data_IF_231545839888
#
_entry.id   IF_231545839888
#
_cell.length_a   1.000
_cell.length_b   1.000
_cell.length_c   1.000
_cell.angle_alpha   90.00
_cell.angle_beta   90.00
_cell.angle_gamma   90.00
#
_symmetry.space_group_name_H-M   'P 1'
#
loop_
_entity.id
_entity.type
_entity.pdbx_description
1 polymer ?
#
# COMPACT_ATOMS: atom_id res chain seq x y z
N UNK A 1 9.55 19.92 29.16
CA UNK A 1 8.85 20.41 28.34
C UNK A 1 9.33 18.83 27.24
N UNK A 2 8.38 17.81 27.21
CA UNK A 2 8.34 17.28 26.25
C UNK A 2 8.04 17.92 25.18
N UNK A 3 8.18 17.74 24.02
CA UNK A 3 8.15 18.28 22.88
C UNK A 3 7.42 16.94 22.33
N UNK A 4 6.10 16.84 22.64
CA UNK A 4 5.22 15.63 22.06
C UNK A 4 6.02 15.89 20.67
N UNK A 5 5.93 14.29 20.08
CA UNK A 5 5.86 14.10 18.69
C UNK A 5 4.67 14.54 17.93
N UNK A 6 5.24 15.11 16.95
CA UNK A 6 3.89 16.19 16.03
C UNK A 6 2.81 15.07 15.49
N UNK A 7 1.38 15.05 16.14
CA UNK A 7 0.78 13.74 14.82
C UNK A 7 0.42 13.94 13.95
N UNK A 8 0.52 12.72 12.89
CA UNK A 8 0.59 12.88 11.64
C UNK A 8 -0.85 12.61 11.08
N UNK A 9 -1.36 12.81 10.08
CA UNK A 9 -2.45 12.84 9.69
C UNK A 9 -3.18 10.99 9.69
N UNK A 10 -2.47 10.32 9.42
CA UNK A 10 -2.66 9.06 9.74
C UNK A 10 -3.21 8.81 11.63
N UNK A 11 -2.45 9.56 12.27
CA UNK A 11 -2.61 9.84 13.85
C UNK A 11 -4.33 10.12 13.98
N UNK A 12 -4.34 11.64 13.17
CA UNK A 12 -6.06 11.59 13.45
C UNK A 12 -7.28 11.25 13.07
N UNK A 13 -6.84 10.37 11.83
CA UNK A 13 -7.42 9.22 11.44
C UNK A 13 -8.06 8.15 12.40
N UNK A 14 -7.37 7.76 13.06
CA UNK A 14 -6.66 6.68 13.26
C UNK A 14 -7.47 7.10 15.33
N UNK A 15 -7.78 8.03 15.96
CA UNK A 15 -8.14 8.94 16.71
C UNK A 15 -9.79 9.22 16.37
N UNK A 16 -9.47 9.25 15.39
CA UNK A 16 -11.18 9.79 14.71
C UNK A 16 -12.01 8.62 14.52
N UNK A 17 -11.59 7.59 13.83
CA UNK A 17 -12.57 5.92 14.08
C UNK A 17 -12.48 5.61 14.97
N UNK A 18 -11.47 5.69 16.56
CA UNK A 18 -11.75 5.25 17.73
C UNK A 18 -12.66 5.75 17.85
N UNK A 19 -13.00 7.28 18.54
CA UNK A 19 -13.92 7.57 19.52
C UNK A 19 -15.63 7.91 18.45
N UNK A 20 -15.76 7.11 17.43
CA UNK A 20 -17.28 6.93 16.63
C UNK A 20 -17.64 5.56 16.76
N UNK A 21 -18.16 5.16 17.88
CA UNK A 21 -18.95 3.77 18.71
C UNK A 21 -19.99 3.78 17.80
N UNK A 22 -20.56 4.49 16.91
CA UNK A 22 -22.25 4.38 16.26
C UNK A 22 -22.00 3.73 14.90
N UNK A 23 -20.68 4.15 14.64
CA UNK A 23 -20.27 3.02 13.55
C UNK A 23 -19.69 1.59 13.23
N UNK A 24 -18.98 1.44 14.88
CA UNK A 24 -18.25 0.42 14.92
C UNK A 24 -16.80 0.74 14.89
N UNK A 25 -16.19 1.74 15.44
CA UNK A 25 -14.74 2.57 14.64
C UNK A 25 -13.98 1.65 15.79
N UNK A 26 -14.29 2.01 16.82
CA UNK A 26 -13.07 1.21 17.71
C UNK A 26 -12.65 -0.05 17.27
N UNK A 27 -13.85 -0.96 16.87
CA UNK A 27 -13.51 -2.40 16.27
C UNK A 27 -12.78 -2.35 15.15
N UNK A 28 -12.77 -1.20 14.03
CA UNK A 28 -12.13 -0.84 12.73
C UNK A 28 -10.61 -0.66 13.46
N UNK A 29 -10.86 0.32 14.29
CA UNK A 29 -9.38 0.84 14.77
C UNK A 29 -8.66 -0.75 15.09
N UNK A 30 -9.22 -1.47 15.95
CA UNK A 30 -8.73 -2.24 16.40
C UNK A 30 -8.27 -3.49 15.33
N UNK A 31 -9.03 -3.42 14.42
CA UNK A 31 -8.55 -4.73 13.09
C UNK A 31 -7.39 -3.65 12.33
N UNK A 32 -7.13 -2.76 12.25
CA UNK A 32 -5.96 -2.29 11.24
C UNK A 32 -5.02 -2.23 12.41
N UNK A 33 -5.17 -2.13 13.81
CA UNK A 33 -3.66 -2.05 14.29
C UNK A 33 -3.28 -3.61 14.49
N UNK A 34 -4.57 -4.76 14.93
CA UNK A 34 -4.01 -5.77 15.65
C UNK A 34 -3.55 -6.45 14.10
N UNK A 35 -4.13 -6.34 12.62
CA UNK A 35 -3.45 -6.66 11.32
C UNK A 35 -2.09 -6.22 11.14
N UNK A 36 -1.85 -5.43 11.49
CA UNK A 36 -0.30 -4.66 11.16
C UNK A 36 0.34 -5.61 12.13
N UNK A 37 -0.03 -5.52 13.22
CA UNK A 37 0.81 -6.31 14.24
C UNK A 37 0.98 -7.70 14.21
N UNK A 38 -0.35 -8.64 13.69
CA UNK A 38 -0.03 -9.84 13.04
C UNK A 38 1.07 -10.34 11.94
N UNK A 39 0.98 -9.35 11.50
CA UNK A 39 1.84 -9.11 10.17
C UNK A 39 3.38 -9.48 10.27
N UNK A 40 3.62 -8.77 11.34
CA UNK A 40 5.15 -9.08 11.85
C UNK A 40 5.37 -10.20 13.29
N UNK A 41 4.40 -10.45 13.81
CA UNK A 41 4.19 -11.09 14.70
C UNK A 41 2.66 -12.01 14.63
N UNK A 42 2.89 -13.25 13.75
CA UNK A 42 1.69 -14.07 13.87
C UNK A 42 1.06 -14.63 15.35
N UNK A 43 2.04 -14.71 16.54
CA UNK A 43 2.03 -15.79 17.36
C UNK A 43 1.02 -14.77 18.31
N UNK A 44 1.03 -13.68 18.32
CA UNK A 44 -0.07 -12.65 18.78
C UNK A 44 -1.45 -12.87 18.62
N UNK A 45 -1.88 -13.64 17.73
CA UNK A 45 -3.17 -14.05 17.30
C UNK A 45 -3.76 -14.60 18.78
N UNK A 46 -3.19 -16.02 19.12
CA UNK A 46 -3.81 -16.52 20.01
C UNK A 46 -3.61 -15.37 21.54
N UNK A 47 -3.07 -14.52 21.55
CA UNK A 47 -3.57 -13.36 22.99
C UNK A 47 -4.30 -12.93 22.26
N UNK A 48 -4.82 -12.13 21.03
CA UNK A 48 -6.00 -11.48 20.84
C UNK A 48 -7.46 -12.19 21.07
N UNK A 49 -7.42 -13.38 20.45
CA UNK A 49 -8.52 -14.33 21.27
C UNK A 49 -8.63 -14.45 23.10
N UNK A 50 -7.81 -14.14 23.72
CA UNK A 50 -7.80 -14.80 24.93
C UNK A 50 -8.33 -13.19 25.65
N UNK A 51 -7.51 -12.03 25.19
CA UNK A 51 -7.06 -11.09 26.08
C UNK A 51 -8.42 -9.59 25.63
N UNK A 52 -8.90 -10.08 24.36
CA UNK A 52 -9.78 -8.97 23.65
C UNK A 52 -11.48 -10.25 23.35
N UNK A 53 -11.86 -10.55 24.29
CA UNK A 53 -13.11 -11.53 23.75
C UNK A 53 -14.40 -10.72 22.72
N UNK A 54 -14.19 -9.40 22.83
CA UNK A 54 -14.86 -8.48 22.41
C UNK A 54 -14.75 -8.62 20.99
N UNK A 55 -13.03 -8.37 20.73
CA UNK A 55 -13.07 -8.40 19.20
C UNK A 55 -12.93 -9.40 18.63
N UNK A 56 -12.42 -10.62 19.49
CA UNK A 56 -12.49 -11.81 18.72
C UNK A 56 -13.80 -12.58 18.51
N UNK A 57 -14.87 -11.93 18.94
CA UNK A 57 -16.67 -12.34 18.00
C UNK A 57 -16.71 -11.40 16.78
N UNK A 58 -15.66 -10.33 16.93
CA UNK A 58 -16.42 -9.84 15.35
C UNK A 58 -15.90 -10.42 14.18
N UNK A 59 -16.29 -10.02 13.39
CA UNK A 59 -15.72 -10.39 11.68
C UNK A 59 -14.66 -9.98 11.55
N UNK A 60 -14.03 -9.40 11.76
CA UNK A 60 -12.41 -9.34 11.45
C UNK A 60 -11.53 -10.29 12.00
N UNK A 61 -11.28 -10.83 13.50
CA UNK A 61 -10.58 -11.57 13.61
C UNK A 61 -10.22 -13.11 12.74
N UNK A 62 -11.53 -13.91 12.34
CA UNK A 62 -11.44 -14.75 11.52
C UNK A 62 -10.82 -14.27 10.14
N UNK A 63 -10.62 -13.12 9.71
CA UNK A 63 -10.34 -12.58 8.35
C UNK A 63 -9.02 -12.86 8.38
N UNK A 64 -8.30 -12.30 9.28
CA UNK A 64 -7.50 -12.37 9.71
C UNK A 64 -6.26 -13.89 10.22
N UNK A 65 -7.18 -14.92 10.38
CA UNK A 65 -6.33 -16.12 10.71
C UNK A 65 -5.31 -16.49 10.21
N UNK A 66 -5.37 -16.37 8.85
CA UNK A 66 -4.25 -16.91 7.60
C UNK A 66 -3.43 -16.07 7.89
N UNK A 67 -2.77 -15.32 8.73
CA UNK A 67 -1.48 -14.47 9.18
C UNK A 67 -0.74 -15.51 10.18
N UNK A 68 -1.69 -16.66 11.15
CA UNK A 68 -1.20 -17.41 11.80
C UNK A 68 0.11 -17.84 11.36
N UNK A 69 0.19 -18.42 10.30
CA UNK A 69 0.60 -19.43 9.25
C UNK A 69 1.70 -19.06 8.39
N UNK A 70 1.60 -17.66 8.17
CA UNK A 70 2.60 -16.78 7.16
C UNK A 70 2.88 -15.79 7.53
N UNK A 71 4.70 -15.69 7.48
CA UNK A 71 5.46 -15.18 7.23
C UNK A 71 5.86 -14.45 6.13
N UNK A 72 5.12 -13.66 5.25
CA UNK A 72 5.95 -13.02 4.98
C UNK A 72 6.85 -11.45 4.94
N UNK A 73 8.14 -11.77 4.94
CA UNK A 73 8.76 -10.65 5.48
C UNK A 73 9.22 -9.16 4.56
N UNK A 74 8.32 -9.81 3.04
CA UNK A 74 8.50 -8.55 1.81
C UNK A 74 7.92 -7.48 2.68
N UNK A 75 6.48 -7.68 3.16
CA UNK A 75 6.11 -6.33 3.27
C UNK A 75 5.42 -6.25 4.57
N UNK A 76 5.72 -5.57 5.38
CA UNK A 76 5.08 -5.41 6.82
C UNK A 76 4.62 -4.46 6.66
N UNK A 77 3.35 -3.88 6.42
CA UNK A 77 2.69 -2.49 6.84
C UNK A 77 2.14 -2.27 8.07
N UNK A 78 2.56 -0.98 8.47
CA UNK A 78 2.33 0.00 9.07
C UNK A 78 0.55 0.59 9.17
N UNK A 79 -0.13 0.49 10.55
CA UNK A 79 -1.60 1.44 10.42
C UNK A 79 -1.80 2.95 9.02
N UNK A 80 -0.55 3.21 9.19
CA UNK A 80 -0.26 4.85 8.11
C UNK A 80 -0.44 4.01 6.72
N UNK A 81 0.44 3.03 6.66
CA UNK A 81 0.14 2.32 5.20
C UNK A 81 -1.26 1.77 4.79
N UNK A 82 -1.56 1.02 5.28
CA UNK A 82 -3.26 0.51 5.33
C UNK A 82 -3.92 1.54 5.06
N UNK A 83 -4.10 2.32 6.23
CA UNK A 83 -4.75 3.87 5.55
C UNK A 83 -4.93 4.19 4.68
N UNK A 84 -3.51 4.85 4.23
CA UNK A 84 -3.35 5.09 2.75
C UNK A 84 -3.61 4.13 1.63
N UNK A 85 -3.79 3.35 1.98
CA UNK A 85 -4.36 1.71 0.58
C UNK A 85 -5.30 1.90 0.55
N UNK A 86 -6.31 1.53 1.52
CA UNK A 86 -7.56 1.35 2.40
C UNK A 86 -8.54 3.01 1.52
N UNK A 87 -7.88 3.74 1.99
CA UNK A 87 -8.74 5.12 1.78
C UNK A 87 -8.39 5.62 0.38
N UNK A 88 -7.11 5.34 -0.62
CA UNK A 88 -6.97 5.65 -1.80
C UNK A 88 -7.14 4.71 -2.73
N UNK A 89 -8.10 3.46 -2.34
CA UNK A 89 -8.41 2.77 -3.73
C UNK A 89 -9.60 2.97 -3.27
N UNK A 90 -10.29 3.35 -2.20
CA UNK A 90 -11.85 3.43 -2.29
C UNK A 90 -12.41 4.93 -2.67
N UNK A 91 -11.69 5.82 -1.90
CA UNK A 91 -12.28 7.11 -2.25
C UNK A 91 -12.18 8.17 -3.51
N UNK A 92 -10.73 7.56 -3.98
CA UNK A 92 -10.22 8.00 -5.17
C UNK A 92 -9.37 9.77 -5.12
N UNK A 93 -9.18 9.90 -3.31
CA UNK A 93 -8.35 10.96 -2.99
C UNK A 93 -6.90 10.07 -1.88
N UNK A 94 -6.17 10.91 -1.92
CA UNK A 94 -5.29 10.25 -2.06
C UNK A 94 -3.75 11.37 -0.29
N UNK A 95 -4.79 11.79 0.08
CA UNK A 95 -4.75 13.07 1.23
C UNK A 95 -5.32 12.64 2.43
N UNK A 96 -4.71 12.30 3.49
CA UNK A 96 -5.32 11.43 4.58
C UNK A 96 -6.17 12.53 5.42
N UNK A 97 -5.90 13.91 5.08
CA UNK A 97 -6.52 15.24 5.73
C UNK A 97 -7.70 14.41 5.02
N UNK A 98 -8.36 14.23 4.25
CA UNK A 98 -9.34 14.33 3.17
C UNK A 98 -10.39 13.49 4.25
N UNK A 99 -9.51 11.95 4.90
CA UNK A 99 -10.35 11.08 4.91
C UNK A 99 -11.03 11.61 6.70
N UNK A 100 -10.21 12.42 7.31
CA UNK A 100 -10.39 12.83 8.49
C UNK A 100 -11.60 13.62 8.68
N UNK A 101 -11.89 14.69 7.37
CA UNK A 101 -13.04 15.06 6.93
C UNK A 101 -14.18 14.66 6.75
N UNK A 102 -13.87 13.57 6.11
CA UNK A 102 -14.98 13.01 5.54
C UNK A 102 -15.30 11.65 6.66
N UNK A 103 -14.65 11.45 7.35
CA UNK A 103 -15.05 10.15 8.94
C UNK A 103 -16.12 11.61 10.14
N UNK A 104 -15.13 12.92 9.69
CA UNK A 104 -16.54 14.14 10.52
C UNK A 104 -17.45 14.65 9.88
N UNK A 105 -17.82 13.88 8.73
CA UNK A 105 -19.08 14.09 7.74
C UNK A 105 -19.00 15.24 6.75
N UNK A 106 -17.77 16.00 6.37
CA UNK A 106 -17.41 16.76 5.88
C UNK A 106 -18.24 16.73 4.39
N UNK A 107 -18.91 17.16 3.83
CA UNK A 107 -19.11 17.03 2.57
C UNK A 107 -18.87 18.09 1.66
N UNK A 108 -17.58 17.53 0.40
CA UNK A 108 -17.05 18.86 0.42
C UNK A 108 -17.48 19.50 -1.10
N UNK A 109 -18.52 19.31 -1.11
CA UNK A 109 -19.37 19.80 -2.24
C UNK A 109 -20.17 21.45 -1.66
N UNK A 110 -21.13 20.74 -0.73
CA UNK A 110 -21.83 21.87 0.20
C UNK A 110 -21.24 22.47 0.87
N UNK A 111 -19.98 21.91 1.85
CA UNK A 111 -19.37 22.68 2.48
C UNK A 111 -19.61 22.35 4.34
N UNK A 112 -20.88 21.37 3.86
CA UNK A 112 -21.68 21.64 5.59
C UNK A 112 -21.03 20.24 5.96
N UNK A 113 -21.55 20.13 7.23
CA UNK A 113 -21.20 18.63 7.78
C UNK A 113 -22.43 17.82 8.19
N UNK A 114 -22.81 16.45 7.47
CA UNK A 114 -23.25 15.80 7.43
C UNK A 114 -23.22 14.74 8.22
N UNK A 115 -24.17 14.20 8.38
CA UNK A 115 -23.94 12.47 9.34
C UNK A 115 -24.14 11.62 8.31
N UNK A 116 -24.70 11.50 7.31
CA UNK A 116 -24.92 10.78 6.38
C UNK A 116 -23.34 10.36 5.73
N UNK A 117 -22.56 11.47 5.46
CA UNK A 117 -21.27 11.12 4.83
C UNK A 117 -20.68 10.67 5.82
N UNK A 118 -20.51 11.03 7.39
CA UNK A 118 -20.19 10.21 7.72
C UNK A 118 -20.05 8.82 7.60
N UNK A 119 -21.32 8.03 7.87
CA UNK A 119 -21.73 6.82 7.72
C UNK A 119 -21.06 6.39 6.61
N UNK A 120 -21.46 6.76 5.36
CA UNK A 120 -21.22 6.43 4.26
C UNK A 120 -19.31 5.85 3.97
N UNK A 121 -18.94 7.17 4.64
CA UNK A 121 -17.34 6.85 5.02
C UNK A 121 -17.13 6.03 5.80
N UNK A 122 -17.27 5.76 7.20
CA UNK A 122 -16.97 4.40 7.94
C UNK A 122 -17.16 3.36 6.75
N UNK A 123 -18.29 3.03 6.52
CA UNK A 123 -18.95 1.33 5.81
C UNK A 123 -17.54 1.92 4.71
N UNK A 124 -17.43 3.16 3.80
CA UNK A 124 -16.17 2.32 2.48
C UNK A 124 -15.22 2.47 3.17
N UNK A 125 -14.77 2.91 4.18
CA UNK A 125 -13.47 2.62 4.88
C UNK A 125 -13.00 1.05 5.18
N UNK A 126 -14.19 0.98 6.05
CA UNK A 126 -14.51 -0.47 6.60
C UNK A 126 -14.17 -1.64 5.28
N UNK A 127 -14.23 -1.01 3.96
CA UNK A 127 -14.52 -1.78 2.62
C UNK A 127 -13.38 -1.96 2.19
N UNK A 128 -12.59 -0.67 2.14
CA UNK A 128 -11.53 -0.90 1.82
C UNK A 128 -9.84 -1.33 2.84
N UNK A 129 -10.49 -1.54 4.36
CA UNK A 129 -9.89 -1.78 4.96
C UNK A 129 -10.01 -3.18 4.50
N UNK A 130 -10.78 -4.22 4.80
CA UNK A 130 -11.64 -5.75 4.56
C UNK A 130 -10.85 -6.15 3.23
N UNK A 131 -10.38 -4.95 2.06
CA UNK A 131 -10.11 -5.85 0.99
C UNK A 131 -8.38 -5.52 1.12
N UNK A 132 -7.38 -4.58 2.12
CA UNK A 132 -6.21 -4.63 1.94
C UNK A 132 -5.86 -6.02 2.70
N UNK A 133 -6.93 -6.15 3.78
CA UNK A 133 -6.68 -7.65 4.67
C UNK A 133 -7.23 -8.91 3.95
N UNK A 134 -7.79 -9.03 3.27
CA UNK A 134 -7.95 -9.90 2.21
C UNK A 134 -6.89 -11.15 1.55
N UNK A 135 -6.62 -12.09 2.33
CA UNK A 135 -5.24 -13.25 2.24
C UNK A 135 -4.75 -13.10 0.75
N UNK A 136 -6.15 -13.55 -0.21
CA UNK A 136 -6.17 -13.29 -1.97
C UNK A 136 -5.49 -11.90 -2.40
N UNK A 137 -6.16 -11.02 -1.91
CA UNK A 137 -4.74 -9.32 -2.83
C UNK A 137 -3.58 -9.70 -1.72
N UNK A 138 -3.56 -9.51 -0.32
CA UNK A 138 -2.10 -9.98 0.21
C UNK A 138 -1.27 -10.52 -0.37
N UNK A 139 -1.41 -11.74 -0.29
CA UNK A 139 -0.50 -12.30 -1.59
C UNK A 139 -0.39 -12.42 -2.76
N UNK A 140 -1.43 -12.17 -3.46
CA UNK A 140 -1.24 -11.07 -5.22
C UNK A 140 -0.56 -10.21 -4.92
N UNK A 141 -0.12 -9.19 -4.15
CA UNK A 141 0.34 -7.99 -4.49
C UNK A 141 1.94 -8.27 -3.88
N UNK A 142 2.41 -9.67 -3.18
CA UNK A 142 3.83 -9.72 -2.74
C UNK A 142 4.18 -10.54 -3.78
N UNK A 143 3.15 -11.92 -4.50
CA UNK A 143 3.72 -12.27 -5.74
C UNK A 143 4.00 -11.79 -6.72
N UNK A 144 3.16 -10.91 -7.15
CA UNK A 144 3.50 -9.88 -7.86
C UNK A 144 5.07 -8.97 -8.26
N UNK A 145 5.41 -8.63 -6.83
CA UNK A 145 6.09 -8.22 -6.42
C UNK A 145 7.65 -8.53 -6.41
N UNK A 146 7.55 -10.13 -5.81
CA UNK A 146 8.47 -10.90 -5.96
C UNK A 146 8.82 -11.07 -7.82
N UNK A 147 7.97 -11.52 -8.30
CA UNK A 147 8.03 -11.69 -9.61
C UNK A 147 8.72 -10.78 -10.71
N UNK A 148 8.38 -9.80 -9.89
CA UNK A 148 9.83 -8.62 -10.75
C UNK A 148 11.15 -8.36 -9.90
N UNK A 149 11.54 -9.33 -9.64
CA UNK A 149 12.98 -9.59 -8.81
C UNK A 149 13.11 -8.84 -7.14
N UNK A 150 12.00 -7.80 -6.70
CA UNK A 150 12.18 -7.78 -5.41
C UNK A 150 11.73 -8.83 -3.95
N UNK A 151 12.99 -9.61 -3.90
CA UNK A 151 12.67 -11.36 -2.91
C UNK A 151 12.73 -10.61 -1.82
N UNK A 152 13.36 -9.88 -1.67
CA UNK A 152 13.35 -9.31 -0.10
C UNK A 152 13.41 -8.17 0.29
N UNK A 153 12.58 -7.65 1.71
CA UNK A 153 12.38 -6.46 2.30
C UNK A 153 13.94 -5.40 2.10
N UNK A 154 14.52 -5.74 1.65
CA UNK A 154 16.16 -5.36 1.83
C UNK A 154 16.18 -4.29 0.24
N UNK A 155 15.57 -5.12 -0.72
CA UNK A 155 15.15 -4.43 -1.99
C UNK A 155 14.26 -3.30 -2.06
N UNK A 156 13.76 -3.16 -1.24
CA UNK A 156 12.21 -2.22 -1.66
C UNK A 156 12.62 -0.90 0.01
N UNK A 157 13.05 -0.27 -0.61
CA UNK A 157 13.45 1.20 -0.28
C UNK A 157 12.24 2.20 0.07
N UNK A 158 10.95 1.97 -0.55
CA UNK A 158 9.90 2.84 -0.85
C UNK A 158 8.73 1.83 -0.72
N UNK A 159 8.41 1.99 0.49
CA UNK A 159 7.09 1.65 1.50
C UNK A 159 6.08 2.29 0.51
N UNK A 160 6.00 3.78 0.13
CA UNK A 160 5.16 4.05 -0.75
C UNK A 160 4.84 4.07 -2.00
N UNK A 161 5.66 3.48 -2.69
CA UNK A 161 5.64 2.24 -3.73
C UNK A 161 4.75 1.40 -3.58
N UNK A 162 5.11 0.68 -2.52
CA UNK A 162 4.34 -0.69 -2.81
C UNK A 162 2.99 -0.19 -2.48
N UNK A 163 2.71 0.70 -1.40
CA UNK A 163 1.20 1.18 -1.15
C UNK A 163 0.37 1.83 -2.67
N UNK A 164 0.78 1.88 -3.32
CA UNK A 164 0.40 2.25 -4.94
C UNK A 164 0.27 1.73 -5.41
N UNK A 165 1.43 0.51 -5.47
CA UNK A 165 1.22 -1.03 -6.56
C UNK A 165 -0.19 -1.07 -6.15
N UNK A 166 -0.28 -1.48 -4.69
CA UNK A 166 -0.95 -2.38 -3.85
C UNK A 166 -2.47 -1.30 -4.64
N UNK A 167 -2.40 -0.22 -4.57
CA UNK A 167 -3.58 0.90 -4.72
C UNK A 167 -4.04 0.28 -6.53
N UNK A 168 -2.87 0.28 -7.36
CA UNK A 168 -3.01 -0.12 -8.85
C UNK A 168 -3.84 -1.59 -8.71
N UNK A 169 -3.23 -2.39 -8.03
CA UNK A 169 -3.72 -3.92 -7.82
C UNK A 169 -5.54 -3.93 -7.68
N UNK A 170 -5.50 -2.93 -6.63
CA UNK A 170 -7.55 -3.36 -6.01
C UNK A 170 -7.85 -2.21 -7.16
N UNK A 171 -7.76 -1.10 -7.38
CA UNK A 171 -8.17 -0.42 -8.58
C UNK A 171 -8.29 -1.62 -10.21
N UNK A 172 -7.25 -2.52 -10.42
CA UNK A 172 -7.76 -3.06 -11.67
C UNK A 172 -8.50 -4.21 -11.13
N UNK A 173 -8.69 -4.54 -10.11
CA UNK A 173 -9.98 -5.96 -9.69
C UNK A 173 -10.85 -4.95 -9.85
N UNK A 174 -11.08 -3.58 -9.57
CA UNK A 174 -12.54 -3.32 -9.71
C UNK A 174 -12.95 -2.93 -10.85
N UNK A 175 -11.88 -2.25 -11.84
CA UNK A 175 -12.42 -2.22 -13.07
C UNK A 175 -12.36 -3.35 -13.59
N UNK A 176 -12.20 -4.85 -12.97
CA UNK A 176 -12.37 -5.92 -13.72
C UNK A 176 -11.48 -6.11 -14.99
N UNK A 177 -10.58 -5.26 -14.76
CA UNK A 177 -8.88 -6.00 -15.94
C UNK A 177 -8.47 -7.11 -15.63
N UNK A 178 -8.01 -7.64 -16.41
CA UNK A 178 -7.85 -9.56 -16.83
C UNK A 178 -6.60 -9.55 -16.07
N UNK A 179 -6.32 -10.39 -15.39
CA UNK A 179 -5.29 -10.52 -14.47
C UNK A 179 -3.74 -9.98 -14.91
N UNK A 180 -3.39 -10.85 -16.21
CA UNK A 180 -2.54 -11.06 -16.62
C UNK A 180 -1.98 -8.97 -16.97
N UNK A 181 -2.88 -8.54 -17.25
CA UNK A 181 -2.99 -6.85 -17.59
C UNK A 181 -2.51 -6.15 -15.84
N UNK A 182 -3.69 -6.52 -15.00
CA UNK A 182 -3.16 -6.19 -13.97
C UNK A 182 -2.03 -6.70 -13.40
N UNK A 183 -1.19 -8.00 -13.06
CA UNK A 183 -0.02 -8.40 -12.89
C UNK A 183 0.96 -7.63 -14.11
N UNK A 184 0.96 -7.35 -15.15
CA UNK A 184 2.00 -6.45 -15.66
C UNK A 184 1.87 -5.02 -15.43
N UNK A 185 0.78 -3.98 -15.50
CA UNK A 185 0.57 -3.16 -14.70
C UNK A 185 1.37 -2.62 -13.51
N UNK A 186 0.94 -3.46 -12.71
CA UNK A 186 1.62 -3.42 -11.23
C UNK A 186 3.45 -3.37 -11.65
N UNK A 187 3.51 -4.29 -11.57
CA UNK A 187 5.09 -4.75 -12.01
C UNK A 187 5.78 -3.34 -12.48
N UNK A 188 5.34 -2.99 -13.92
CA UNK A 188 5.72 -1.76 -14.10
C UNK A 188 5.78 -0.64 -13.44
N UNK A 189 4.56 -0.39 -12.89
CA UNK A 189 4.28 0.92 -11.97
C UNK A 189 5.00 0.74 -10.92
N UNK A 190 5.43 -0.52 -10.13
CA UNK A 190 6.10 -0.50 -8.89
C UNK A 190 7.67 -0.26 -9.51
N UNK A 191 8.24 -0.48 -10.52
CA UNK A 191 9.52 -0.33 -11.01
C UNK A 191 9.45 0.73 -11.75
N UNK A 192 8.73 1.33 -12.16
CA UNK A 192 8.75 3.19 -12.46
C UNK A 192 9.10 4.24 -11.25
N UNK A 193 8.08 3.52 -10.13
CA UNK A 193 8.22 4.58 -8.93
C UNK A 193 9.02 3.79 -8.15
N UNK A 194 9.90 2.83 -8.36
CA UNK A 194 11.23 2.97 -7.58
C UNK A 194 12.36 3.64 -8.56
N UNK A 195 12.61 3.55 -9.67
CA UNK A 195 13.46 4.12 -10.87
C UNK A 195 12.94 5.77 -10.53
N UNK A 196 12.13 6.39 -10.54
CA UNK A 196 11.90 7.90 -10.52
C UNK A 196 12.18 8.33 -9.51
N UNK A 197 12.02 7.84 -8.28
CA UNK A 197 11.89 8.02 -6.82
C UNK A 197 10.15 8.70 -6.84
N UNK A 198 8.90 8.17 -7.34
CA UNK A 198 7.95 9.17 -7.20
C UNK A 198 7.15 9.33 -6.32
N UNK A 199 7.54 8.80 -5.22
CA UNK A 199 6.90 8.67 -3.92
C UNK A 199 7.41 8.87 -2.90
N UNK A 200 8.76 9.44 -3.04
CA UNK A 200 9.84 10.18 -2.26
C UNK A 200 10.02 11.53 -1.61
N UNK A 201 9.21 12.52 -2.43
CA UNK A 201 8.92 13.79 -1.69
C UNK A 201 7.57 13.64 -0.95
N UNK A 202 7.00 13.94 -1.25
CA UNK A 202 5.28 14.40 -0.86
C UNK A 202 4.17 13.23 -1.47
N UNK A 203 4.49 12.20 -0.62
CA UNK A 203 3.88 10.52 -1.02
C UNK A 203 2.13 11.26 -1.10
N UNK A 204 1.35 11.98 -0.62
CA UNK A 204 -0.71 11.75 -0.29
C UNK A 204 -0.53 13.21 -1.59
N UNK A 205 0.58 13.87 -1.93
CA UNK A 205 0.05 14.75 -3.18
C UNK A 205 0.14 13.92 -4.28
N UNK A 206 1.43 13.36 -4.33
CA UNK A 206 1.60 12.23 -5.79
C UNK A 206 0.66 11.59 -5.76
N UNK A 207 0.24 10.54 -4.43
CA UNK A 207 -1.11 9.87 -4.62
C UNK A 207 -2.18 9.99 -4.80
N UNK A 208 -2.67 11.66 -4.56
CA UNK A 208 -3.97 12.27 -4.60
C UNK A 208 -3.72 12.65 -6.28
N UNK A 209 -3.43 13.21 -6.64
CA UNK A 209 -2.94 13.46 -8.68
C UNK A 209 -2.94 11.60 -9.16
N UNK A 210 -2.39 10.98 -8.85
CA UNK A 210 -2.08 9.46 -9.78
C UNK A 210 -3.74 9.12 -9.70
N UNK A 211 -4.67 8.65 -8.41
CA UNK A 211 -5.63 8.34 -7.85
C UNK A 211 -7.16 9.40 -8.80
N UNK A 212 -6.23 10.29 -8.77
CA UNK A 212 -7.56 11.52 -9.35
C UNK A 212 -7.57 11.06 -11.04
N UNK A 213 -6.26 10.75 -11.85
CA UNK A 213 -5.90 10.80 -12.65
C UNK A 213 -6.72 9.06 -13.51
N UNK A 214 -6.20 8.43 -12.15
CA UNK A 214 -7.12 6.54 -12.89
C UNK A 214 -8.29 6.91 -12.73
N UNK A 215 -9.27 7.88 -12.01
CA UNK A 215 -10.72 8.23 -11.39
C UNK A 215 -10.86 8.99 -13.25
N UNK A 216 -10.42 9.54 -13.69
CA UNK A 216 -10.60 10.70 -14.61
C UNK A 216 -10.58 9.49 -15.83
N UNK A 217 -9.36 8.94 -16.55
CA UNK A 217 -8.54 8.18 -18.12
C UNK A 217 -9.52 6.91 -17.68
N UNK A 218 -9.43 6.18 -16.56
CA UNK A 218 -8.99 4.75 -16.53
C UNK A 218 -7.99 4.25 -16.09
N UNK A 219 -7.92 3.21 -15.36
CA UNK A 219 -6.36 2.64 -15.05
C UNK A 219 -5.46 2.82 -16.11
N UNK A 220 -5.38 1.47 -16.89
CA UNK A 220 -5.01 1.17 -18.05
C UNK A 220 -4.47 2.00 -18.76
N UNK A 221 -4.98 2.90 -18.80
CA UNK A 221 -4.90 4.56 -19.90
C UNK A 221 -3.84 4.95 -19.14
N UNK A 222 -4.23 5.48 -17.84
CA UNK A 222 -3.29 6.48 -17.92
C UNK A 222 -2.08 5.98 -17.05
N UNK A 223 -1.20 4.48 -16.45
CA UNK A 223 -0.50 3.90 -15.89
C UNK A 223 0.25 3.68 -17.44
N UNK A 224 -0.16 3.27 -18.16
CA UNK A 224 0.55 2.98 -19.34
C UNK A 224 1.28 4.35 -19.86
N UNK A 225 0.67 5.30 -19.57
CA UNK A 225 0.96 6.89 -20.65
C UNK A 225 1.91 7.39 -19.35
N UNK A 226 1.79 7.03 -18.35
CA UNK A 226 2.55 7.57 -17.15
C UNK A 226 4.15 6.62 -17.09
N UNK A 227 3.61 5.70 -17.39
CA UNK A 227 5.05 4.59 -17.36
C UNK A 227 5.98 4.68 -18.57
N UNK A 228 5.17 5.14 -20.06
CA UNK A 228 6.16 5.50 -21.34
C UNK A 228 6.52 6.69 -20.80
N UNK A 229 6.27 7.65 -20.32
CA UNK A 229 6.48 9.63 -20.43
C UNK A 229 8.13 9.13 -19.52
N UNK A 230 8.08 8.71 -17.83
CA UNK A 230 8.36 8.31 -17.09
C UNK A 230 10.00 7.64 -17.50
N UNK A 231 9.36 6.61 -18.19
CA UNK A 231 10.70 6.05 -18.86
C UNK A 231 10.82 5.76 -20.05
N UNK A 232 11.03 6.82 -21.02
CA UNK A 232 11.19 6.81 -22.51
C UNK A 232 12.31 5.70 -23.04
N UNK A 233 12.51 5.45 -23.96
CA UNK A 233 13.72 4.38 -24.59
C UNK A 233 15.25 5.49 -24.12
N UNK A 234 15.32 6.52 -24.36
CA UNK A 234 16.53 7.98 -23.66
C UNK A 234 16.55 7.44 -22.44
N UNK A 235 15.54 7.12 -21.54
CA UNK A 235 16.40 6.87 -20.17
C UNK A 235 16.74 5.35 -19.94
N UNK A 236 16.88 4.46 -20.83
CA UNK A 236 17.24 2.88 -20.45
C UNK A 236 18.83 3.51 -21.80
N UNK A 237 18.68 4.03 -22.38
CA UNK A 237 19.94 3.81 -23.46
C UNK A 237 21.14 5.10 -23.35
N UNK A 238 20.41 6.30 -22.42
CA UNK A 238 20.87 7.15 -22.35
C UNK A 238 21.85 7.42 -20.68
N UNK A 239 20.15 7.93 -19.69
CA UNK A 239 20.47 8.13 -18.59
C UNK A 239 20.78 6.83 -17.63
N UNK A 240 20.14 5.54 -17.74
CA UNK A 240 20.27 4.75 -16.81
C UNK A 240 21.34 4.03 -16.67
N UNK A 241 22.87 4.31 -17.91
CA UNK A 241 23.69 3.80 -17.54
C UNK A 241 24.62 4.43 -16.66
N UNK A 242 24.31 6.16 -17.07
CA UNK A 242 24.96 7.24 -16.33
C UNK A 242 24.87 6.94 -14.85
N UNK A 243 23.67 6.52 -14.20
CA UNK A 243 22.86 6.52 -12.93
C UNK A 243 23.28 5.62 -11.83
N UNK A 244 23.59 4.33 -13.20
CA UNK A 244 24.62 3.13 -12.57
C UNK A 244 25.53 3.23 -12.02
N UNK A 245 26.58 4.49 -12.88
CA UNK A 245 27.99 4.69 -11.99
C UNK A 245 27.48 5.17 -10.86
N UNK A 246 27.51 4.28 -9.50
CA UNK A 246 27.58 5.07 -8.55
C UNK A 246 27.95 4.13 -7.41
N UNK A 247 28.80 4.63 -6.34
CA UNK A 247 29.25 3.86 -5.22
C UNK A 247 28.54 3.48 -4.28
N UNK A 248 26.96 3.72 -4.45
CA UNK A 248 25.73 3.72 -3.47
C UNK A 248 25.46 2.65 -3.51
N UNK A 249 25.65 1.53 -3.01
CA UNK A 249 24.31 0.44 -2.63
C UNK A 249 22.88 0.69 -2.62
N UNK A 250 22.74 1.64 -2.00
CA UNK A 250 21.43 2.21 -1.55
C UNK A 250 20.79 3.04 -2.79
N UNK A 251 21.37 3.06 -3.67
CA UNK A 251 20.92 3.65 -5.00
C UNK A 251 19.85 3.32 -5.29
N UNK A 252 18.97 3.79 -5.90
CA UNK A 252 17.72 2.89 -6.57
C UNK A 252 17.68 2.30 -7.58
N UNK A 253 18.62 2.99 -8.33
CA UNK A 253 19.19 2.43 -9.72
C UNK A 253 20.02 1.04 -9.70
N UNK A 254 20.79 0.69 -8.36
CA UNK A 254 21.24 -0.32 -8.03
C UNK A 254 20.74 -1.73 -8.18
N UNK A 255 19.53 -1.12 -6.71
CA UNK A 255 18.52 -2.33 -6.37
C UNK A 255 18.06 -2.66 -7.37
N UNK A 256 17.14 -1.46 -8.29
CA UNK A 256 16.72 -2.26 -9.59
C UNK A 256 17.17 -3.04 -9.65
N UNK A 257 18.80 -2.89 -10.29
CA UNK A 257 19.59 -3.77 -11.16
C UNK A 257 19.90 -5.13 -10.42
N UNK A 258 19.98 -5.18 -8.85
CA UNK A 258 19.69 -6.33 -8.28
C UNK A 258 18.09 -7.31 -8.33
N UNK A 259 17.08 -6.11 -8.49
CA UNK A 259 15.92 -6.90 -8.70
C UNK A 259 15.94 -7.73 -10.13
N UNK A 260 16.74 -6.80 -11.22
CA UNK A 260 16.36 -7.15 -12.35
C UNK A 260 17.32 -8.70 -12.42
N UNK A 261 18.76 -8.87 -12.12
CA UNK A 261 19.46 -10.18 -11.60
C UNK A 261 18.61 -11.32 -11.37
N UNK A 262 17.46 -11.03 -9.80
CA UNK A 262 16.92 -11.79 -8.80
C UNK A 262 16.43 -12.14 -10.00
N UNK A 263 15.38 -11.83 -10.84
CA UNK A 263 14.37 -12.03 -11.92
C UNK A 263 15.18 -13.17 -13.06
N UNK A 264 15.93 -12.51 -13.55
CA UNK A 264 16.64 -13.28 -14.74
C UNK A 264 17.12 -14.60 -14.30
N UNK A 265 17.84 -14.70 -12.61
CA UNK A 265 17.76 -16.23 -12.37
C UNK A 265 18.93 -16.58 -12.31
N UNK A 266 20.15 -15.02 -12.76
CA UNK A 266 21.57 -14.94 -11.82
C UNK A 266 21.96 -15.52 -10.47
N UNK A 267 23.04 -16.47 -10.53
CA UNK A 267 23.22 -16.63 -8.86
C UNK A 267 24.98 -16.22 -8.60
N UNK A 268 24.72 -15.85 -7.01
CA UNK A 268 25.79 -14.96 -6.37
C UNK A 268 27.14 -16.21 -7.17
N UNK A 269 28.34 -15.51 -6.83
CA UNK A 269 29.40 -15.68 -7.90
C UNK A 269 29.91 -16.57 -7.00
N UNK A 270 29.19 -16.97 -5.31
CA UNK A 270 30.17 -17.69 -4.34
C UNK A 270 29.24 -18.68 -4.34
N UNK A 271 28.26 -18.85 -4.43
CA UNK A 271 27.13 -19.96 -4.39
C UNK A 271 26.43 -20.64 -5.59
N UNK A 272 26.18 -21.73 -5.13
CA UNK A 272 25.28 -22.31 -6.08
C UNK A 272 23.82 -22.12 -5.99
N UNK A 273 23.35 -21.73 -4.76
CA UNK A 273 21.90 -21.10 -4.75
C UNK A 273 21.80 -20.16 -5.58
N UNK A 274 20.88 -19.66 -6.24
CA UNK A 274 20.41 -18.29 -6.82
C UNK A 274 19.91 -17.50 -5.85
N UNK A 275 20.94 -16.26 -6.08
CA UNK A 275 20.35 -14.87 -5.68
C UNK A 275 21.69 -13.87 -5.21
N UNK A 276 21.52 -13.24 -5.91
CA UNK A 276 22.05 -11.87 -5.97
C UNK A 276 21.58 -11.21 -4.58
#
# INVERSE_FOLDING_TARGET
>A
NSAGAELSQADFAMSKIAVNETYGGNTLRKAIEYFCHLAISPDFYSQIEKNDPEFAKSEFLPKMAWLKDVNDDLYDPTYTDMLRVAFTSEFGRGKLQDLVALLSGRNFASKQYEESIAEESFAKLKQGVLAFMSKTHFDRITMILRSAGFVTSDLIRSRNAINFAYIVYLRGRRENLPADNIESLVRRWFAMSILTGRYSGSPETAFDLDIRQIDSQGLKTYAEAVIENELPTTFWTGMLPQLMDTSSAMSPYFIAYQAAQARLGDRGFLSSDITV
#
